data_IF_972389386683
#
_entry.id   IF_972389386683
#
_cell.length_a   1.000
_cell.length_b   1.000
_cell.length_c   1.000
_cell.angle_alpha   90.00
_cell.angle_beta   90.00
_cell.angle_gamma   90.00
#
_symmetry.space_group_name_H-M   'P 1'
#
loop_
_entity.id
_entity.type
_entity.pdbx_description
1 polymer ?
#
# COMPACT_ATOMS: atom_id res chain seq x y z
N UNK A 1 -17.87 6.26 2.59
CA UNK A 1 -16.52 6.19 2.94
C UNK A 1 -15.92 6.34 1.63
N UNK A 2 -16.06 5.88 0.99
CA UNK A 2 -14.74 5.31 -0.60
C UNK A 2 -15.15 6.83 -1.05
N UNK A 3 -16.48 7.69 -1.34
CA UNK A 3 -17.30 8.89 -1.59
C UNK A 3 -16.34 9.77 -0.73
N UNK A 4 -15.96 9.77 0.26
CA UNK A 4 -15.29 10.46 1.02
C UNK A 4 -14.12 10.64 1.05
N UNK A 5 -13.21 9.30 1.16
CA UNK A 5 -11.83 9.34 0.40
C UNK A 5 -11.51 9.89 -0.57
N UNK A 6 -12.46 9.68 -1.71
CA UNK A 6 -12.01 10.69 -3.02
C UNK A 6 -11.92 12.24 -2.83
N UNK A 7 -12.60 12.79 -1.55
CA UNK A 7 -12.74 14.10 -1.77
C UNK A 7 -11.32 14.40 -0.71
N UNK A 8 -10.79 13.61 0.21
CA UNK A 8 -9.62 13.71 0.59
C UNK A 8 -8.32 13.82 0.22
N UNK A 9 -7.68 15.03 -0.19
CA UNK A 9 -6.75 15.72 -0.40
C UNK A 9 -5.05 14.76 -0.07
N UNK A 10 -5.36 14.40 2.08
CA UNK A 10 -4.28 14.02 2.44
C UNK A 10 -3.80 12.32 1.96
N UNK A 11 -3.12 11.98 1.69
CA UNK A 11 -3.07 10.73 1.10
C UNK A 11 -3.22 9.68 2.30
N UNK A 12 -2.12 10.11 3.92
CA UNK A 12 -2.53 8.74 4.67
C UNK A 12 -4.03 8.87 5.18
N UNK A 13 -4.84 9.68 5.38
CA UNK A 13 -6.31 9.73 5.75
C UNK A 13 -6.82 9.15 4.18
N UNK A 14 -6.72 9.63 3.06
CA UNK A 14 -7.89 8.59 2.38
C UNK A 14 -7.49 7.40 2.11
N UNK A 15 -6.32 6.58 2.21
CA UNK A 15 -5.73 5.68 2.48
C UNK A 15 -6.26 4.48 3.58
N UNK A 16 -6.82 5.43 4.75
CA UNK A 16 -7.32 4.95 6.04
C UNK A 16 -8.62 4.75 5.52
N UNK A 17 -9.59 5.65 5.25
CA UNK A 17 -10.58 5.67 4.65
C UNK A 17 -10.91 4.23 3.26
N UNK A 18 -10.23 4.71 2.81
CA UNK A 18 -10.09 3.06 1.87
C UNK A 18 -10.10 1.86 2.23
N UNK A 19 -9.24 1.63 2.84
CA UNK A 19 -8.98 0.44 3.65
C UNK A 19 -10.07 -0.04 4.31
N UNK A 20 -10.80 1.26 5.31
CA UNK A 20 -11.64 1.29 6.08
C UNK A 20 -13.12 0.86 5.58
N UNK A 21 -13.04 1.44 3.95
CA UNK A 21 -14.30 1.21 2.92
C UNK A 21 -13.81 -0.35 2.70
N UNK A 22 -12.53 -1.22 2.30
CA UNK A 22 -12.74 -2.12 2.07
C UNK A 22 -12.79 -2.72 2.97
N UNK A 23 -12.65 -2.94 4.56
CA UNK A 23 -12.83 -3.85 5.49
C UNK A 23 -14.44 -4.13 5.69
N UNK A 24 -15.26 -3.44 4.70
CA UNK A 24 -16.88 -3.83 4.93
C UNK A 24 -17.14 -4.60 4.57
N UNK A 25 -16.84 -4.97 3.17
CA UNK A 25 -16.99 -6.48 2.21
C UNK A 25 -16.42 -7.54 2.76
N UNK A 26 -17.35 -8.14 3.40
CA UNK A 26 -17.09 -9.62 4.05
C UNK A 26 -17.00 -10.31 3.67
N UNK A 27 -16.95 -10.44 1.85
CA UNK A 27 -16.79 -11.52 0.99
C UNK A 27 -17.54 -11.34 -0.39
N UNK A 28 -17.98 -12.08 -1.12
CA UNK A 28 -18.49 -12.03 -2.49
C UNK A 28 -19.54 -11.38 -2.31
N UNK A 29 -20.03 -10.17 -2.88
CA UNK A 29 -21.91 -9.75 -2.76
C UNK A 29 -22.58 -10.43 -3.24
N UNK A 30 -23.80 -10.54 -2.16
CA UNK A 30 -24.67 -11.27 -2.32
C UNK A 30 -24.52 -13.00 -2.00
N UNK A 31 -23.31 -13.24 -1.28
CA UNK A 31 -23.16 -14.56 -1.25
C UNK A 31 -24.07 -15.69 -1.61
N UNK A 32 -25.50 -15.56 -0.62
CA UNK A 32 -25.90 -16.59 -0.40
C UNK A 32 -27.36 -16.07 -1.39
N UNK A 33 -27.17 -15.22 -2.80
CA UNK A 33 -27.94 -15.60 -3.96
C UNK A 33 -27.15 -15.64 -5.03
N UNK A 34 -25.75 -15.64 -4.77
CA UNK A 34 -24.92 -15.87 -6.05
C UNK A 34 -25.48 -16.28 -7.56
N UNK A 35 -26.45 -17.46 -7.41
CA UNK A 35 -26.66 -17.68 -8.84
C UNK A 35 -28.31 -17.62 -9.43
N UNK A 36 -28.52 -16.46 -8.30
CA UNK A 36 -30.01 -15.88 -8.52
C UNK A 36 -29.79 -14.71 -9.53
N UNK A 37 -31.17 -14.92 -10.19
CA UNK A 37 -30.85 -14.35 -11.64
C UNK A 37 -31.05 -13.01 -11.23
N UNK A 38 -31.87 -12.34 -10.59
CA UNK A 38 -32.22 -11.19 -9.76
C UNK A 38 -30.72 -10.52 -9.46
N UNK A 39 -30.01 -10.94 -8.33
CA UNK A 39 -28.52 -10.37 -8.00
C UNK A 39 -27.36 -10.26 -8.66
N UNK A 40 -27.56 -10.91 -9.61
CA UNK A 40 -26.80 -11.01 -11.12
C UNK A 40 -25.90 -8.97 -11.13
N UNK A 41 -27.11 -8.70 -11.21
CA UNK A 41 -26.76 -7.36 -11.78
C UNK A 41 -26.14 -6.37 -10.93
N UNK A 42 -26.82 -6.70 -9.33
CA UNK A 42 -26.27 -6.48 -8.53
C UNK A 42 -25.17 -6.56 -7.92
N UNK A 43 -24.51 -7.75 -8.29
CA UNK A 43 -23.09 -8.36 -7.97
C UNK A 43 -22.38 -8.01 -8.46
N UNK A 44 -22.70 -7.89 -9.91
CA UNK A 44 -21.38 -7.39 -10.90
C UNK A 44 -21.41 -6.00 -10.71
N UNK A 45 -21.86 -4.80 -10.30
CA UNK A 45 -22.46 -3.44 -9.53
C UNK A 45 -20.89 -3.34 -8.81
N UNK A 46 -21.80 -4.20 -7.64
CA UNK A 46 -20.99 -4.34 -7.00
C UNK A 46 -19.42 -4.76 -6.56
N UNK A 47 -19.41 -5.82 -7.12
CA UNK A 47 -17.63 -6.15 -7.41
C UNK A 47 -16.79 -5.48 -8.13
N UNK A 48 -17.63 -4.84 -9.24
CA UNK A 48 -16.83 -3.62 -9.74
C UNK A 48 -16.11 -2.43 -8.74
N UNK A 49 -17.00 -1.65 -8.14
CA UNK A 49 -17.19 -1.15 -7.08
C UNK A 49 -16.22 -1.13 -6.16
N UNK A 50 -16.25 -2.34 -6.14
CA UNK A 50 -14.88 -2.60 -4.94
C UNK A 50 -13.88 -3.18 -5.74
N UNK A 51 -13.49 -3.35 -6.09
CA UNK A 51 -12.39 -3.25 -7.35
C UNK A 51 -11.95 -2.06 -7.59
N UNK A 52 -12.61 -0.99 -8.01
CA UNK A 52 -12.19 0.48 -8.21
C UNK A 52 -11.81 1.06 -7.23
N UNK A 53 -12.39 0.85 -5.81
CA UNK A 53 -11.49 1.14 -4.57
C UNK A 53 -10.91 0.48 -4.44
N UNK A 54 -10.44 -0.78 -4.48
CA UNK A 54 -9.07 -1.47 -4.56
C UNK A 54 -7.67 -0.52 -5.48
N UNK A 55 -7.89 -0.41 -6.64
CA UNK A 55 -7.35 0.34 -7.33
C UNK A 55 -6.55 1.93 -7.11
N UNK A 56 -7.80 2.29 -6.18
CA UNK A 56 -7.87 4.00 -6.01
C UNK A 56 -7.22 3.52 -4.81
N UNK A 57 -7.33 3.00 -3.74
CA UNK A 57 -6.28 2.26 -2.38
C UNK A 57 -5.06 2.20 -2.80
N UNK A 58 -4.95 0.90 -3.81
CA UNK A 58 -3.39 0.70 -4.28
C UNK A 58 -2.51 2.35 -4.67
N UNK A 59 -3.17 3.06 -5.72
CA UNK A 59 -2.68 4.44 -6.10
C UNK A 59 -2.24 4.95 -5.11
N UNK A 60 -3.13 5.51 -3.80
CA UNK A 60 -2.78 5.95 -2.59
C UNK A 60 -1.88 5.63 -2.13
N UNK A 61 -1.88 4.21 -1.91
CA UNK A 61 0.07 3.74 -1.01
C UNK A 61 1.00 3.62 -2.11
N UNK A 62 0.58 3.95 -3.33
CA UNK A 62 1.92 4.14 -3.90
C UNK A 62 2.69 5.24 -3.25
N UNK A 63 2.01 6.07 -3.25
CA UNK A 63 1.66 7.65 -3.20
C UNK A 63 2.76 7.71 -1.78
N UNK A 64 2.41 6.99 -0.60
CA UNK A 64 3.03 6.71 0.33
C UNK A 64 4.32 6.12 0.55
N UNK A 65 5.25 5.79 -0.42
CA UNK A 65 5.95 4.69 -0.73
C UNK A 65 6.02 3.36 -0.19
N UNK A 66 4.74 2.78 0.25
CA UNK A 66 4.66 1.17 0.48
C UNK A 66 4.69 -0.18 -0.13
N UNK A 67 5.51 0.33 -1.59
CA UNK A 67 6.01 -0.62 -2.56
C UNK A 67 6.00 -1.82 -2.01
N UNK A 68 6.80 -2.41 -1.23
CA UNK A 68 6.80 -4.06 -0.86
C UNK A 68 5.48 -4.95 -0.34
N UNK A 69 5.04 -3.82 0.66
CA UNK A 69 3.70 -4.58 0.85
C UNK A 69 2.51 -4.32 -0.10
N UNK A 70 2.74 -3.56 -0.91
CA UNK A 70 1.10 -3.61 -1.42
C UNK A 70 1.72 -4.36 -2.81
N UNK A 71 3.17 -4.20 -3.09
CA UNK A 71 3.47 -5.57 -4.13
C UNK A 71 2.87 -6.92 -4.00
N UNK A 72 2.96 -7.84 -2.66
CA UNK A 72 2.61 -8.95 -2.32
C UNK A 72 1.10 -8.98 -2.61
N UNK A 73 0.41 -7.47 -1.68
CA UNK A 73 -0.94 -7.67 -1.26
C UNK A 73 -1.79 -7.71 -2.52
N UNK A 74 -1.08 -7.05 -3.68
CA UNK A 74 -2.07 -7.12 -5.06
C UNK A 74 -1.72 -8.31 -6.24
N UNK A 75 -0.50 -9.23 -5.24
CA UNK A 75 -0.73 -10.47 -6.36
C UNK A 75 -2.06 -10.96 -6.75
N UNK A 76 -2.70 -11.73 -5.52
CA UNK A 76 -4.30 -12.55 -5.86
C UNK A 76 -4.80 -11.35 -6.83
N UNK A 77 -5.01 -10.27 -6.21
CA UNK A 77 -6.30 -9.32 -6.86
C UNK A 77 -6.66 -9.77 -8.47
N UNK A 78 -4.80 -9.59 -8.79
CA UNK A 78 -4.36 -9.23 -10.45
C UNK A 78 -4.89 -10.42 -11.27
N UNK A 79 -4.70 -12.18 -10.57
CA UNK A 79 -4.46 -12.67 -10.36
C UNK A 79 -5.98 -13.55 -10.99
N UNK A 80 -6.68 -12.73 -10.00
CA UNK A 80 -8.13 -13.19 -10.14
C UNK A 80 -9.04 -12.55 -11.32
N UNK A 81 -8.49 -11.19 -11.56
CA UNK A 81 -8.77 -9.84 -12.84
C UNK A 81 -7.82 -10.27 -13.54
N UNK A 82 -7.32 -11.01 -14.20
CA UNK A 82 -6.66 -10.93 -15.27
C UNK A 82 -6.49 -9.98 -16.36
N UNK A 83 -7.68 -9.81 -16.90
CA UNK A 83 -8.20 -8.22 -17.75
C UNK A 83 -7.81 -7.17 -17.32
N UNK A 84 -7.83 -6.87 -15.68
CA UNK A 84 -7.76 -5.41 -15.05
C UNK A 84 -6.54 -4.94 -15.25
N UNK A 85 -6.53 -4.64 -16.39
CA UNK A 85 -4.68 -3.24 -16.79
C UNK A 85 -4.62 -2.31 -15.66
N UNK A 86 -6.11 -1.86 -15.23
CA UNK A 86 -5.38 -1.02 -13.53
C UNK A 86 -4.47 -1.56 -12.38
N UNK A 87 -5.71 -2.52 -12.15
CA UNK A 87 -4.47 -3.44 -10.97
C UNK A 87 -3.23 -4.04 -11.39
N UNK A 88 -2.78 -4.45 -13.01
CA UNK A 88 -1.95 -4.38 -13.24
C UNK A 88 -0.20 -3.45 -13.43
N UNK A 89 -1.29 -2.15 -13.49
CA UNK A 89 -0.32 -1.25 -13.72
C UNK A 89 -0.35 -0.76 -12.50
N UNK A 90 -0.80 -0.87 -11.36
CA UNK A 90 -0.11 -0.56 -10.14
C UNK A 90 0.27 -1.57 -8.98
N UNK A 91 0.31 -2.56 -9.43
CA UNK A 91 1.52 -3.77 -9.47
C UNK A 91 2.78 -3.65 -9.74
N UNK A 92 3.05 -3.06 -11.19
CA UNK A 92 4.19 -3.24 -11.74
C UNK A 92 4.82 -1.84 -11.06
N UNK A 93 4.12 -0.43 -10.81
CA UNK A 93 4.25 0.61 -10.04
C UNK A 93 5.18 -0.39 -8.98
N UNK A 94 4.40 -1.26 -8.03
CA UNK A 94 4.33 -1.42 -6.90
C UNK A 94 6.12 -2.14 -6.92
N UNK A 95 5.93 -3.32 -7.74
CA UNK A 95 6.92 -4.08 -7.72
C UNK A 95 8.70 -2.98 -8.19
N UNK A 96 8.20 -1.90 -9.61
CA UNK A 96 9.33 -1.30 -9.46
C UNK A 96 9.80 -0.15 -8.44
N UNK A 97 9.35 0.42 -7.87
CA UNK A 97 9.46 0.97 -6.33
C UNK A 97 9.76 0.52 -5.01
N UNK A 98 9.93 -0.96 -5.13
CA UNK A 98 10.29 -2.18 -4.52
C UNK A 98 11.81 -2.40 -5.03
N UNK A 99 12.21 -1.70 -6.26
CA UNK A 99 13.40 -2.36 -6.64
C UNK A 99 13.29 -3.65 -7.78
N UNK A 100 12.21 -4.49 -7.80
CA UNK A 100 11.94 -5.43 -8.51
C UNK A 100 11.58 -5.52 -9.55
N UNK A 101 12.51 -5.14 -10.60
CA UNK A 101 12.51 -4.48 -12.21
C UNK A 101 11.79 -5.60 -13.08
N UNK A 102 12.98 -7.04 -12.94
CA UNK A 102 12.63 -7.71 -13.42
C UNK A 102 11.12 -8.50 -13.16
N UNK A 103 10.45 -8.22 -11.84
CA UNK A 103 9.26 -8.84 -11.64
C UNK A 103 7.96 -8.17 -12.12
N UNK A 104 8.44 -6.75 -12.20
CA UNK A 104 7.60 -5.65 -12.75
C UNK A 104 7.26 -5.93 -14.15
N UNK A 105 8.38 -5.97 -15.11
CA UNK A 105 8.17 -6.71 -16.54
C UNK A 105 7.52 -8.07 -16.58
N UNK A 106 7.74 -8.64 -16.01
CA UNK A 106 6.70 -9.97 -15.80
C UNK A 106 5.71 -9.85 -16.10
N UNK A 107 4.97 -9.22 -15.03
CA UNK A 107 3.37 -9.11 -15.33
C UNK A 107 3.25 -8.43 -16.76
N UNK A 108 3.70 -7.31 -17.13
CA UNK A 108 3.36 -7.14 -18.46
C UNK A 108 3.34 -8.22 -19.55
N UNK A 109 4.16 -8.59 -19.34
CA UNK A 109 4.19 -10.04 -20.36
C UNK A 109 2.99 -11.25 -20.24
N UNK A 110 2.59 -11.28 -18.81
CA UNK A 110 1.83 -11.97 -18.61
C UNK A 110 0.44 -11.78 -19.18
N UNK A 111 0.10 -10.02 -18.60
CA UNK A 111 -1.16 -9.63 -19.28
C UNK A 111 -1.25 -9.53 -20.52
N UNK A 112 -0.08 -9.34 -21.75
CA UNK A 112 0.08 -9.10 -23.03
C UNK A 112 -0.41 -10.59 -23.85
N UNK A 113 -0.08 -11.94 -23.02
CA UNK A 113 -0.25 -13.48 -22.89
C UNK A 113 -1.87 -13.58 -22.80
N UNK A 114 -2.22 -13.28 -21.88
CA UNK A 114 -3.48 -13.20 -21.55
C UNK A 114 -4.42 -12.26 -22.65
N UNK A 115 -4.29 -10.96 -22.81
CA UNK A 115 -4.97 -10.64 -23.61
C UNK A 115 -4.60 -10.22 -24.84
N UNK A 116 -3.87 -11.54 -25.61
CA UNK A 116 -3.66 -12.02 -26.89
C UNK A 116 -4.33 -12.98 -27.40
N UNK A 117 -4.34 -14.23 -26.07
CA UNK A 117 -4.59 -15.62 -26.26
C UNK A 117 -6.25 -15.44 -26.25
N UNK A 118 -7.10 -15.02 -25.53
CA UNK A 118 -8.22 -15.10 -24.52
C UNK A 118 -9.04 -13.92 -25.32
N UNK A 119 -8.64 -12.72 -25.80
CA UNK A 119 -9.25 -11.81 -26.29
C UNK A 119 -8.53 -11.70 -27.63
N UNK A 120 -7.54 -11.82 -27.92
CA UNK A 120 -6.65 -11.58 -29.47
C UNK A 120 -6.88 -9.65 -29.37
N UNK A 121 -6.50 -9.36 -28.09
CA UNK A 121 -6.20 -7.64 -28.22
C UNK A 121 -4.89 -7.72 -27.56
N UNK A 122 -4.27 -6.82 -27.87
CA UNK A 122 -3.19 -6.11 -27.38
C UNK A 122 -3.35 -5.00 -26.25
N UNK A 123 -1.92 -4.66 -25.38
CA UNK A 123 -2.42 -3.87 -24.02
C UNK A 123 -2.66 -2.51 -24.06
N UNK A 124 -3.40 -1.90 -23.30
CA UNK A 124 -3.86 -0.48 -23.63
C UNK A 124 -2.49 0.72 -23.24
N UNK A 125 -2.96 1.73 -23.94
CA UNK A 125 -1.68 2.64 -24.33
C UNK A 125 -0.98 2.75 -22.99
N UNK A 126 -1.36 3.46 -21.91
CA UNK A 126 -1.32 3.52 -20.95
C UNK A 126 -0.02 2.07 -20.01
N UNK A 127 -0.79 0.78 -20.28
CA UNK A 127 0.23 -0.10 -19.80
C UNK A 127 1.56 -0.10 -20.84
N UNK A 128 1.29 -0.10 -22.04
CA UNK A 128 2.99 0.02 -22.81
C UNK A 128 3.64 0.96 -22.45
N UNK A 129 2.97 2.48 -21.98
CA UNK A 129 3.65 3.92 -22.01
C UNK A 129 4.23 3.25 -20.43
N UNK A 130 3.60 3.01 -19.39
CA UNK A 130 4.25 2.19 -18.52
C UNK A 130 5.50 1.22 -18.64
N UNK A 131 5.30 -0.27 -19.31
CA UNK A 131 6.58 -0.79 -19.83
C UNK A 131 7.68 -0.25 -20.52
N UNK A 132 7.65 0.57 -21.04
CA UNK A 132 8.56 1.57 -21.59
C UNK A 132 9.01 2.67 -20.67
N UNK A 133 8.26 3.29 -19.66
CA UNK A 133 9.50 4.20 -18.82
C UNK A 133 10.21 3.40 -18.27
N UNK A 134 9.34 2.13 -17.70
CA UNK A 134 10.10 0.97 -16.40
C UNK A 134 11.41 0.49 -17.45
N UNK A 135 11.48 0.01 -18.73
CA UNK A 135 12.43 -0.06 -19.82
C UNK A 135 13.98 1.38 -19.14
N UNK A 136 12.63 2.63 -19.64
CA UNK A 136 14.28 3.66 -19.66
C UNK A 136 14.69 3.59 -18.12
N UNK A 137 14.06 3.11 -17.42
CA UNK A 137 14.49 3.52 -15.51
C UNK A 137 13.93 4.97 -15.23
N UNK A 138 13.01 5.48 -16.12
CA UNK A 138 12.21 6.54 -15.75
C UNK A 138 11.59 6.38 -14.01
N UNK A 139 11.88 7.70 -13.25
CA UNK A 139 11.27 7.84 -12.11
C UNK A 139 10.37 8.45 -11.99
N UNK A 140 9.42 8.90 -13.39
CA UNK A 140 8.33 9.12 -13.68
C UNK A 140 7.36 8.38 -13.64
N UNK A 141 7.43 6.93 -13.82
CA UNK A 141 6.45 5.72 -13.69
C UNK A 141 5.88 5.65 -12.58
N UNK A 142 6.47 6.24 -11.08
CA UNK A 142 5.85 6.07 -9.67
C UNK A 142 5.33 7.16 -9.79
N UNK A 143 4.15 7.34 -9.26
CA UNK A 143 3.25 8.92 -8.54
C UNK A 143 4.52 9.74 -7.83
N UNK A 144 4.33 10.88 -7.72
CA UNK A 144 5.09 11.83 -6.97
C UNK A 144 4.74 11.00 -5.58
N UNK A 145 5.95 10.83 -4.36
CA UNK A 145 5.65 10.93 -3.14
C UNK A 145 5.28 11.65 -2.31
N UNK A 146 4.32 11.73 -1.49
CA UNK A 146 3.64 13.13 -0.69
C UNK A 146 4.90 12.59 0.79
N UNK A 147 5.53 13.84 0.79
CA UNK A 147 6.99 13.27 1.94
C UNK A 147 5.41 13.31 3.47
N UNK A 148 5.73 12.02 3.74
CA UNK A 148 4.97 11.75 5.03
C UNK A 148 5.38 13.07 6.17
N UNK A 149 5.10 14.20 6.44
CA UNK A 149 5.02 14.87 7.63
C UNK A 149 4.98 14.04 8.46
N UNK A 150 5.93 13.49 9.31
CA UNK A 150 6.10 12.50 10.21
C UNK A 150 5.30 13.15 11.75
N UNK A 151 4.57 12.72 12.21
CA UNK A 151 3.58 13.54 13.41
C UNK A 151 4.63 13.97 13.65
N UNK A 152 4.52 15.25 13.73
CA UNK A 152 4.33 16.25 14.57
C UNK A 152 4.78 16.18 15.98
N UNK A 153 5.56 15.43 16.76
CA UNK A 153 5.66 15.75 17.99
C UNK A 153 5.45 16.71 18.29
N UNK A 154 4.51 17.40 19.11
CA UNK A 154 3.79 18.37 19.52
C UNK A 154 5.55 19.31 20.19
N UNK A 155 5.78 20.03 19.21
CA UNK A 155 7.04 21.16 19.48
C UNK A 155 6.56 22.41 19.86
N UNK A 156 5.25 22.01 20.76
CA UNK A 156 5.02 23.35 21.80
C UNK A 156 5.96 23.23 22.88
N UNK A 157 6.78 23.89 22.70
CA UNK A 157 7.75 24.65 23.60
C UNK A 157 7.99 24.08 24.59
N UNK A 158 8.56 22.89 24.99
CA UNK A 158 8.99 22.55 26.23
C UNK A 158 9.62 23.84 27.09
N UNK A 159 8.27 24.15 28.11
CA UNK A 159 8.88 25.34 29.11
C UNK A 159 9.59 24.77 29.47
N UNK A 160 11.16 25.02 29.72
CA UNK A 160 12.11 24.69 30.23
C UNK A 160 11.88 25.44 31.85
N UNK A 161 11.52 24.42 32.54
CA UNK A 161 11.01 24.84 33.82
C UNK A 161 12.17 24.37 34.66
N UNK A 162 12.99 25.17 35.28
CA UNK A 162 14.29 25.39 36.13
C UNK A 162 13.69 24.98 37.10
N UNK A 163 13.18 23.01 37.46
CA UNK A 163 12.91 22.52 38.67
C UNK A 163 13.88 21.83 38.57
N UNK A 164 15.41 21.76 39.44
CA UNK A 164 15.78 20.75 40.00
C UNK A 164 14.83 19.51 39.83
N UNK A 165 15.41 18.38 39.24
CA UNK A 165 15.25 17.08 39.66
C UNK A 165 15.31 16.53 41.19
N UNK A 166 14.19 16.04 42.08
CA UNK A 166 14.25 16.11 43.19
C UNK A 166 15.12 14.31 42.60
N UNK A 167 16.22 14.10 43.48
CA UNK A 167 17.36 13.09 43.84
C UNK A 167 16.74 12.31 45.18
N UNK A 168 15.75 11.04 44.54
CA UNK A 168 15.73 9.81 45.62
C UNK A 168 17.20 9.72 46.09
N UNK A 169 17.40 9.23 47.59
CA UNK A 169 18.44 8.94 48.14
C UNK A 169 18.97 7.53 47.89
N UNK A 170 20.40 7.41 47.57
CA UNK A 170 21.37 6.92 48.72
C UNK A 170 21.25 5.37 48.82
N UNK A 171 21.23 4.12 47.93
CA UNK A 171 20.94 2.92 48.28
C UNK A 171 22.06 2.14 48.27
N UNK A 172 22.74 1.97 48.96
CA UNK A 172 24.15 1.36 49.51
C UNK A 172 24.55 0.50 48.69
N UNK A 173 25.98 0.36 48.01
CA UNK A 173 26.98 -0.72 47.79
C UNK A 173 27.81 -1.07 49.14
N UNK A 174 27.43 -1.83 49.68
CA UNK A 174 28.31 -2.44 50.65
C UNK A 174 28.67 -3.75 50.19
N UNK A 175 29.88 -3.99 50.36
CA UNK A 175 31.01 -5.20 50.33
C UNK A 175 31.39 -4.97 49.08
N UNK A 176 32.66 -5.30 48.69
CA UNK A 176 33.51 -5.64 48.40
C UNK A 176 34.93 -4.98 48.53
N UNK A 177 35.75 -5.30 49.18
CA UNK A 177 37.69 -4.76 49.09
C UNK A 177 38.64 -5.64 48.78
N UNK A 178 39.04 -5.80 48.06
CA UNK A 178 40.30 -6.34 47.34
C UNK A 178 41.34 -6.77 48.66
N UNK A 179 41.47 -7.77 49.38
CA UNK A 179 42.71 -8.00 49.86
C UNK A 179 44.11 -8.26 49.17
N UNK A 180 44.47 -7.22 48.78
CA UNK A 180 46.32 -7.84 48.69
C UNK A 180 46.80 -7.72 49.92
N UNK A 181 47.80 -8.95 49.11
CA UNK A 181 48.72 -9.90 50.43
C UNK A 181 49.58 -10.99 50.44
N UNK A 182 50.27 -10.88 49.24
CA UNK A 182 51.80 -12.07 49.13
C UNK A 182 51.65 -12.87 49.89
N UNK A 183 52.40 -14.06 48.78
CA UNK A 183 53.56 -14.54 48.85
C UNK A 183 53.50 -15.26 47.05
#
# INVERSE_FOLDING_TARGET
>A
MAEQARRTTEPGQRAELFGRALNQWRGPAFADFADEPFAQASIARLEEQRLSVLEEYAETRLQLGEYGQLAAELQEPTERHPFREGLRATRMRALYGAGRLNEALAVYQDVRRHLDDELGLEPGPALVELHQGMLRRDPAVLPPEVPISAPRVDDSPRRRTNLPARVTGLIGRSGSLPRCGRC
#
